data_IF_293182345524
#
_entry.id   IF_293182345524
#
_cell.length_a   1.000
_cell.length_b   1.000
_cell.length_c   1.000
_cell.angle_alpha   90.00
_cell.angle_beta   90.00
_cell.angle_gamma   90.00
#
_symmetry.space_group_name_H-M   'P 1'
#
loop_
_entity.id
_entity.type
_entity.pdbx_description
1 polymer ?
#
# COMPACT_ATOMS: atom_id res chain seq x y z
N UNK A 1 -3.48 4.01 11.35
CA UNK A 1 -4.60 4.08 12.11
C UNK A 1 -5.87 3.20 11.22
N UNK A 2 -7.34 2.99 11.46
CA UNK A 2 -7.83 2.24 11.58
C UNK A 2 -9.68 3.16 11.57
N UNK A 3 -9.69 3.18 9.94
CA UNK A 3 -10.66 4.00 9.86
C UNK A 3 -11.72 3.30 8.67
N UNK A 4 -12.97 3.01 9.36
CA UNK A 4 -14.16 2.18 9.25
C UNK A 4 -13.74 0.68 8.56
N UNK A 5 -13.16 0.04 9.55
CA UNK A 5 -12.43 -0.69 9.37
C UNK A 5 -10.95 -1.29 8.54
N UNK A 6 -10.66 -0.28 7.98
CA UNK A 6 -9.77 -0.28 6.87
C UNK A 6 -8.68 -0.08 7.38
N UNK A 7 -7.33 -0.50 7.57
CA UNK A 7 -6.04 0.32 8.10
C UNK A 7 -5.90 0.90 6.97
N UNK A 8 -5.58 2.33 7.28
CA UNK A 8 -5.05 4.25 6.73
C UNK A 8 -3.93 4.41 6.84
N UNK A 9 -3.38 4.76 5.80
CA UNK A 9 -2.07 5.07 6.35
C UNK A 9 -2.29 6.79 7.12
N UNK A 10 -1.01 7.47 7.39
CA UNK A 10 -1.00 8.67 7.95
C UNK A 10 -1.55 9.79 7.00
N UNK A 11 -1.62 9.49 5.92
CA UNK A 11 -2.99 10.83 5.06
C UNK A 11 -3.96 10.08 4.40
N UNK A 12 -4.58 9.78 5.58
CA UNK A 12 -5.97 9.35 5.35
C UNK A 12 -6.34 7.95 3.95
N UNK A 13 -5.41 7.46 3.87
CA UNK A 13 -5.57 6.88 2.58
C UNK A 13 -5.41 5.13 3.05
N UNK A 14 -5.98 4.44 1.92
CA UNK A 14 -6.53 2.75 2.64
C UNK A 14 -5.14 2.19 2.11
N UNK A 15 -4.68 1.54 3.15
CA UNK A 15 -3.24 0.44 2.32
C UNK A 15 -4.11 -0.16 1.30
N UNK A 16 -3.29 -0.56 0.29
CA UNK A 16 -3.53 -1.73 -1.00
C UNK A 16 -3.06 -3.00 -0.39
N UNK A 17 -3.53 -3.97 -0.27
CA UNK A 17 -3.19 -5.77 -0.06
C UNK A 17 -3.39 -6.39 -1.31
N UNK A 18 -1.93 -7.18 -1.66
CA UNK A 18 -2.48 -8.10 -2.80
C UNK A 18 -1.96 -9.48 -2.52
N UNK A 19 -2.72 -10.72 -2.42
CA UNK A 19 -2.51 -11.50 -2.63
C UNK A 19 -3.32 -12.80 -3.22
N UNK A 20 -3.18 -13.49 -3.62
CA UNK A 20 -1.40 -13.95 -4.25
C UNK A 20 -0.80 -12.48 -5.56
N UNK A 21 0.35 -12.25 -5.78
CA UNK A 21 0.98 -11.89 -6.45
C UNK A 21 1.94 -12.08 -7.60
N UNK A 22 2.42 -11.56 -8.15
CA UNK A 22 3.60 -12.44 -9.16
C UNK A 22 4.50 -11.17 -9.74
N UNK A 23 4.13 -9.64 -9.17
CA UNK A 23 4.96 -8.70 -10.00
C UNK A 23 6.12 -8.01 -9.14
N UNK A 24 6.38 -8.48 -7.58
CA UNK A 24 7.47 -8.57 -7.06
C UNK A 24 7.72 -10.10 -6.32
N UNK A 25 8.87 -10.61 -7.50
CA UNK A 25 9.81 -12.14 -6.90
C UNK A 25 9.80 -12.18 -5.42
N UNK A 26 10.72 -11.14 -4.84
CA UNK A 26 11.24 -10.94 -3.35
C UNK A 26 10.01 -11.40 -2.43
N UNK A 27 8.83 -10.80 -2.57
CA UNK A 27 7.49 -10.53 -1.67
C UNK A 27 6.05 -11.90 -1.58
N UNK A 28 6.06 -12.34 -1.09
CA UNK A 28 4.90 -12.98 -0.94
C UNK A 28 3.00 -12.68 -0.90
N UNK A 29 3.69 -11.38 -0.41
CA UNK A 29 2.31 -9.96 -0.91
C UNK A 29 2.71 -8.93 -1.00
N UNK A 30 1.83 -8.24 -1.88
CA UNK A 30 2.05 -6.72 -1.37
C UNK A 30 1.23 -6.06 -0.84
N UNK A 31 2.14 -5.63 0.28
CA UNK A 31 0.86 -4.52 0.92
C UNK A 31 1.86 -2.90 0.82
N UNK A 32 0.94 -1.36 0.09
CA UNK A 32 1.41 -0.48 0.29
C UNK A 32 0.07 0.69 0.03
N UNK A 33 0.89 2.00 0.78
CA UNK A 33 0.62 3.15 0.79
C UNK A 33 0.93 4.14 -0.59
N UNK A 34 -0.19 4.99 -0.61
CA UNK A 34 -0.13 5.55 -1.95
C UNK A 34 1.01 6.94 -1.43
N UNK A 35 1.52 7.10 -0.66
CA UNK A 35 2.27 8.21 0.25
C UNK A 35 1.68 9.30 0.49
N UNK A 36 1.77 10.44 0.65
CA UNK A 36 1.67 11.80 0.68
C UNK A 36 1.26 12.50 -0.20
N UNK A 37 1.71 11.88 -1.66
CA UNK A 37 0.95 12.55 -2.93
C UNK A 37 -0.50 11.86 -2.87
N UNK A 38 -1.07 10.57 -2.17
CA UNK A 38 -1.75 10.01 -2.52
C UNK A 38 -2.08 8.91 -3.98
N UNK A 39 -0.86 9.20 -4.86
CA UNK A 39 -1.39 8.78 -6.08
C UNK A 39 -0.60 7.31 -6.15
N UNK A 40 -0.87 6.35 -6.55
CA UNK A 40 -0.45 5.32 -6.96
C UNK A 40 0.63 5.47 -8.17
N UNK A 41 1.69 4.55 -8.14
CA UNK A 41 2.60 4.34 -9.01
C UNK A 41 3.74 5.90 -9.18
N UNK A 42 3.89 6.64 -8.36
CA UNK A 42 4.55 7.30 -8.13
C UNK A 42 5.93 7.16 -7.17
N UNK A 43 6.71 7.58 -7.26
CA UNK A 43 7.71 7.64 -6.06
C UNK A 43 7.78 7.98 -4.60
N UNK A 44 6.32 8.23 -3.95
CA UNK A 44 6.17 8.48 -2.91
C UNK A 44 5.39 6.96 -2.60
N UNK A 45 5.07 6.65 -3.16
CA UNK A 45 4.95 5.04 -2.78
C UNK A 45 5.54 4.22 -1.72
N UNK A 46 4.64 4.01 -0.68
CA UNK A 46 5.58 3.32 0.47
C UNK A 46 5.07 1.72 0.44
N UNK A 47 5.82 0.81 0.21
CA UNK A 47 5.56 -0.50 -0.26
C UNK A 47 6.91 -1.95 0.44
N UNK A 48 6.12 -2.97 0.71
CA UNK A 48 7.31 -3.93 1.62
C UNK A 48 7.99 -5.02 0.82
N UNK A 49 8.39 -4.43 -0.62
CA UNK A 49 9.10 -4.67 -1.68
C UNK A 49 10.34 -3.61 -2.16
#
# INVERSE_FOLDING_TARGET
>A
DLKNGNFIDPWECSYSYKYPQSEHLNAAYLLYSNGPDMIFGTEDDIANW
#
